data_IF_149487435231
#
_entry.id   IF_149487435231
#
_cell.length_a   1.000
_cell.length_b   1.000
_cell.length_c   1.000
_cell.angle_alpha   90.00
_cell.angle_beta   90.00
_cell.angle_gamma   90.00
#
_symmetry.space_group_name_H-M   'P 1'
#
loop_
_entity.id
_entity.type
_entity.pdbx_description
1 polymer ?
#
# COMPACT_ATOMS: atom_id res chain seq x y z
N UNK A 1 18.15 10.69 -21.33
CA UNK A 1 16.99 10.32 -20.50
C UNK A 1 16.09 11.37 -21.00
N UNK A 2 15.14 11.28 -21.84
CA UNK A 2 14.15 12.58 -22.27
C UNK A 2 13.44 12.96 -20.72
N UNK A 3 13.14 14.27 -20.35
CA UNK A 3 12.33 14.57 -19.15
C UNK A 3 11.07 14.34 -18.84
N UNK A 4 10.07 13.03 -20.45
CA UNK A 4 9.11 13.29 -19.79
C UNK A 4 8.71 11.70 -19.81
N UNK A 5 10.20 10.79 -19.49
CA UNK A 5 10.37 9.64 -18.77
C UNK A 5 10.42 9.71 -17.90
N UNK A 6 10.81 10.74 -17.07
CA UNK A 6 10.77 10.91 -15.38
C UNK A 6 9.35 11.11 -15.12
N UNK A 7 8.40 12.21 -15.66
CA UNK A 7 7.27 12.51 -15.18
C UNK A 7 6.01 11.59 -15.15
N UNK A 8 6.26 10.63 -16.31
CA UNK A 8 6.13 9.04 -15.69
C UNK A 8 5.97 8.50 -14.78
N UNK A 9 7.41 8.41 -15.04
CA UNK A 9 7.62 7.27 -13.77
C UNK A 9 7.29 8.15 -11.84
N UNK A 10 6.84 9.21 -12.13
CA UNK A 10 6.71 9.80 -10.93
C UNK A 10 5.22 9.52 -10.73
N UNK A 11 4.34 10.05 -12.19
CA UNK A 11 2.96 9.89 -11.70
C UNK A 11 2.03 8.13 -11.68
N UNK A 12 2.74 7.39 -12.11
CA UNK A 12 3.00 6.09 -11.66
C UNK A 12 3.52 5.66 -10.52
N UNK A 13 4.30 5.92 -9.99
CA UNK A 13 4.51 5.83 -8.41
C UNK A 13 3.64 6.49 -7.47
N UNK A 14 2.92 7.66 -8.02
CA UNK A 14 1.79 8.65 -7.36
C UNK A 14 0.68 7.50 -7.49
N UNK A 15 0.44 7.14 -8.68
CA UNK A 15 -0.79 6.48 -8.42
C UNK A 15 -0.84 4.85 -7.76
N UNK A 16 0.42 4.51 -7.78
CA UNK A 16 0.47 3.12 -6.93
C UNK A 16 0.33 3.39 -5.52
N UNK A 17 0.97 4.28 -4.93
CA UNK A 17 0.72 4.93 -3.67
C UNK A 17 -0.33 5.21 -3.23
N UNK A 18 -1.29 6.24 -3.99
CA UNK A 18 -3.29 5.96 -3.63
C UNK A 18 -3.97 4.80 -3.64
N UNK A 19 -3.13 3.98 -4.85
CA UNK A 19 -3.59 2.36 -4.50
C UNK A 19 -4.12 1.53 -3.14
N UNK A 20 -2.19 2.10 -2.84
CA UNK A 20 -2.31 0.88 -1.55
C UNK A 20 -3.34 2.09 -0.57
N UNK A 21 -3.00 3.06 -0.35
CA UNK A 21 -3.70 3.90 0.37
C UNK A 21 -5.50 3.49 0.77
N UNK A 22 -5.84 3.15 -0.28
CA UNK A 22 -7.23 2.73 -0.76
C UNK A 22 -7.33 1.58 -0.40
N UNK A 23 -6.81 0.30 -0.52
CA UNK A 23 -6.72 -0.78 -0.19
C UNK A 23 -6.70 -0.79 1.47
N UNK A 24 -5.47 -0.10 2.17
CA UNK A 24 -5.07 -0.27 3.33
C UNK A 24 -6.83 0.58 4.28
N UNK A 25 -7.08 1.34 3.66
CA UNK A 25 -8.49 1.74 4.28
C UNK A 25 -9.78 0.76 3.74
N UNK A 26 -9.63 0.12 2.96
CA UNK A 26 -10.69 -1.01 2.82
C UNK A 26 -10.46 -2.15 3.65
N UNK A 27 -9.09 -2.51 4.18
CA UNK A 27 -8.72 -3.81 5.10
C UNK A 27 -9.12 -3.07 5.97
N UNK A 28 -8.93 -1.94 6.60
CA UNK A 28 -9.36 -1.49 8.13
C UNK A 28 -10.62 -1.53 8.13
N UNK A 29 -11.64 -1.40 7.51
CA UNK A 29 -13.13 -1.00 7.42
C UNK A 29 -13.95 -1.96 7.05
N UNK A 30 -13.00 -3.37 6.45
CA UNK A 30 -13.67 -4.96 6.46
C UNK A 30 -14.31 -5.37 7.29
N UNK A 31 -16.14 -5.52 7.60
CA UNK A 31 -16.89 -6.52 8.43
C UNK A 31 -16.46 -7.74 8.38
N UNK A 32 -15.81 -8.64 7.58
CA UNK A 32 -16.01 -10.13 7.51
C UNK A 32 -14.90 -10.55 7.74
N UNK A 33 -13.81 -10.13 8.62
CA UNK A 33 -12.61 -10.72 9.36
C UNK A 33 -11.40 -10.20 8.89
N UNK A 34 -10.94 -9.23 10.30
CA UNK A 34 -9.19 -8.91 9.77
C UNK A 34 -9.11 -8.09 11.30
N UNK A 35 -9.51 -8.34 12.20
CA UNK A 35 -8.69 -7.61 13.43
C UNK A 35 -7.20 -8.10 13.18
N UNK A 36 -6.82 -7.74 11.67
CA UNK A 36 -4.87 -8.00 11.54
C UNK A 36 -4.66 -6.37 10.60
N UNK A 37 -3.04 -6.71 11.45
CA UNK A 37 -2.59 -5.40 11.24
C UNK A 37 -1.73 -5.50 9.93
N UNK A 38 -2.13 -4.67 9.11
CA UNK A 38 -1.87 -4.67 7.60
C UNK A 38 -0.72 -3.40 7.17
N UNK A 39 0.32 -3.80 6.38
CA UNK A 39 0.97 -3.01 5.71
C UNK A 39 1.30 -2.89 4.55
N UNK A 40 0.83 -1.37 3.65
CA UNK A 40 1.29 -1.10 2.39
C UNK A 40 2.28 -1.50 1.78
N UNK A 41 2.50 -2.08 0.66
CA UNK A 41 3.56 -1.98 -0.01
C UNK A 41 3.47 -1.64 -1.67
N UNK A 42 4.02 -0.44 -2.44
CA UNK A 42 4.28 -0.57 -3.62
C UNK A 42 4.76 -2.11 -4.52
N UNK A 43 4.01 -2.40 -5.23
CA UNK A 43 3.94 -3.73 -5.46
C UNK A 43 3.51 -3.82 -6.90
N UNK A 44 4.33 -4.34 -7.65
CA UNK A 44 3.81 -4.83 -9.42
C UNK A 44 3.56 -6.34 -9.32
N UNK A 45 3.63 -6.97 -7.81
CA UNK A 45 2.82 -8.20 -8.43
C UNK A 45 1.25 -8.70 -7.52
N UNK A 46 0.50 -7.97 -7.61
CA UNK A 46 -0.88 -7.63 -7.06
C UNK A 46 -0.47 -8.12 -5.15
N UNK A 47 0.41 -8.03 -4.65
CA UNK A 47 0.53 -7.98 -3.25
C UNK A 47 1.00 -6.80 -2.63
N UNK A 48 0.27 -5.76 -2.68
CA UNK A 48 0.10 -4.63 -2.06
C UNK A 48 -0.54 -4.11 -1.03
N UNK A 49 -0.74 -5.69 0.03
CA UNK A 49 -1.02 -5.58 1.30
C UNK A 49 -0.60 -6.74 1.60
N UNK A 50 0.51 -6.47 2.90
CA UNK A 50 1.04 -7.53 3.64
C UNK A 50 0.23 -7.42 5.34
N UNK A 51 -0.22 -8.73 5.14
CA UNK A 51 -0.85 -9.03 6.88
C UNK A 51 0.59 -9.37 7.74
N UNK A 52 1.01 -8.65 8.26
CA UNK A 52 1.75 -8.61 9.72
C UNK A 52 1.43 -8.79 11.01
N UNK A 53 2.30 -9.47 11.97
CA UNK A 53 1.68 -9.18 13.21
C UNK A 53 1.93 -7.96 14.16
N UNK A 54 1.18 -7.39 15.09
CA UNK A 54 0.75 -6.19 15.66
C UNK A 54 2.57 -5.88 16.05
N UNK A 55 2.68 -4.71 15.92
CA UNK A 55 3.85 -4.32 16.40
C UNK A 55 3.32 -3.83 17.83
N UNK A 56 4.03 -4.52 19.11
CA UNK A 56 4.15 -3.95 19.67
C UNK A 56 5.10 -3.03 20.80
N UNK A 57 4.64 -1.64 20.43
CA UNK A 57 5.79 -0.60 20.81
C UNK A 57 6.76 -0.83 21.69
N UNK A 58 7.70 -0.97 21.73
CA UNK A 58 9.29 -1.20 23.06
C UNK A 58 8.34 0.44 24.09
N UNK A 59 8.23 0.16 25.13
CA UNK A 59 7.67 0.58 26.13
C UNK A 59 8.99 1.79 26.70
#
# INVERSE_FOLDING_TARGET
>A
MAPQDELRKENEAFAMKQRVQQLLQQAANSPSGGMGTYVGKISHNNNSLIPVLPRLDPQ
#
